data_IF_156011020615
#
_entry.id   IF_156011020615
#
_cell.length_a   1.000
_cell.length_b   1.000
_cell.length_c   1.000
_cell.angle_alpha   90.00
_cell.angle_beta   90.00
_cell.angle_gamma   90.00
#
_symmetry.space_group_name_H-M   'P 1'
#
loop_
_entity.id
_entity.type
_entity.pdbx_description
1 polymer ?
#
# COMPACT_ATOMS: atom_id res chain seq x y z
N UNK A 1 49.53 -34.76 17.11
CA UNK A 1 49.06 -33.64 16.29
C UNK A 1 47.49 -33.38 16.19
N UNK A 2 46.58 -33.21 16.84
CA UNK A 2 45.18 -33.36 16.21
C UNK A 2 44.37 -32.19 15.58
N UNK A 3 44.38 -31.77 14.83
CA UNK A 3 43.72 -30.92 13.97
C UNK A 3 42.68 -31.06 14.30
N UNK A 4 41.96 -30.46 14.68
CA UNK A 4 40.51 -29.88 14.96
C UNK A 4 39.93 -28.83 13.45
N UNK A 5 39.45 -29.62 12.91
CA UNK A 5 38.24 -28.84 12.09
C UNK A 5 37.38 -27.82 12.17
N UNK A 6 37.08 -26.64 11.73
CA UNK A 6 36.69 -25.67 12.26
C UNK A 6 34.87 -26.06 12.04
N UNK A 7 33.81 -26.09 13.17
CA UNK A 7 32.60 -26.52 12.64
C UNK A 7 31.56 -25.54 11.70
N UNK A 8 31.88 -25.93 11.11
CA UNK A 8 30.41 -25.36 9.68
C UNK A 8 29.25 -25.66 10.05
N UNK A 9 28.86 -25.97 11.29
CA UNK A 9 27.78 -26.48 11.24
C UNK A 9 26.70 -25.03 11.29
N UNK A 10 27.35 -23.87 11.87
CA UNK A 10 26.22 -22.51 12.32
C UNK A 10 26.24 -21.65 10.86
N UNK A 11 27.06 -21.77 9.35
CA UNK A 11 27.08 -21.11 8.64
C UNK A 11 25.88 -22.00 7.91
N UNK A 12 25.60 -23.12 7.68
CA UNK A 12 24.57 -23.48 6.89
C UNK A 12 23.16 -23.29 7.33
N UNK A 13 22.63 -23.40 9.05
CA UNK A 13 21.81 -22.48 8.96
C UNK A 13 21.26 -20.89 8.98
N UNK A 14 22.32 -20.12 8.83
CA UNK A 14 22.29 -18.89 8.36
C UNK A 14 21.46 -18.56 7.01
N UNK A 15 22.44 -19.54 5.96
CA UNK A 15 22.21 -19.61 5.42
C UNK A 15 20.89 -20.01 4.50
N UNK A 16 20.52 -21.36 5.20
CA UNK A 16 19.07 -21.83 4.56
C UNK A 16 17.68 -20.62 5.67
N UNK A 17 18.20 -20.54 6.81
CA UNK A 17 16.95 -18.97 7.08
C UNK A 17 16.95 -17.88 6.16
N UNK A 18 17.93 -17.39 5.48
CA UNK A 18 18.12 -16.44 4.38
C UNK A 18 17.47 -17.29 3.45
N UNK A 19 18.20 -18.03 2.73
CA UNK A 19 17.02 -18.87 1.39
C UNK A 19 15.38 -18.74 1.51
N UNK A 20 14.92 -18.96 2.85
CA UNK A 20 13.68 -19.10 3.01
C UNK A 20 13.03 -17.82 3.53
N UNK A 21 13.78 -16.75 3.93
CA UNK A 21 13.27 -15.66 3.74
C UNK A 21 12.72 -14.80 2.46
N UNK A 22 14.17 -14.79 1.86
CA UNK A 22 14.13 -14.77 0.29
C UNK A 22 12.81 -14.47 -0.58
N UNK A 23 12.45 -16.34 -0.31
CA UNK A 23 11.70 -17.25 -0.92
C UNK A 23 10.07 -16.27 -0.67
N UNK A 24 9.88 -16.66 0.74
CA UNK A 24 8.73 -16.07 1.44
C UNK A 24 8.62 -14.58 0.66
N UNK A 25 9.44 -13.90 0.43
CA UNK A 25 9.05 -12.47 -0.20
C UNK A 25 8.91 -12.72 -1.36
N UNK A 26 9.65 -12.99 -2.34
CA UNK A 26 9.36 -13.19 -4.01
C UNK A 26 8.43 -13.94 -4.31
N UNK A 27 7.69 -14.55 -3.57
CA UNK A 27 6.39 -15.26 -3.35
C UNK A 27 5.12 -14.10 -2.96
N UNK A 28 5.50 -13.00 -2.00
CA UNK A 28 4.52 -12.14 -1.67
C UNK A 28 4.32 -11.29 -2.42
N UNK A 29 5.48 -10.72 -3.01
CA UNK A 29 5.74 -9.89 -4.26
C UNK A 29 4.93 -10.07 -5.77
N UNK A 30 5.24 -11.32 -6.25
CA UNK A 30 4.08 -11.93 -7.05
C UNK A 30 2.95 -11.55 -6.93
N UNK A 31 2.32 -12.15 -5.32
CA UNK A 31 0.67 -11.72 -4.78
C UNK A 31 0.86 -10.39 -5.07
N UNK A 32 1.43 -9.31 -4.75
CA UNK A 32 1.12 -8.09 -4.75
C UNK A 32 0.95 -7.59 -6.40
N UNK A 33 2.06 -7.97 -7.07
CA UNK A 33 1.62 -7.96 -8.50
C UNK A 33 0.57 -8.01 -9.03
N UNK A 34 0.18 -9.48 -8.82
CA UNK A 34 -1.09 -9.84 -9.13
C UNK A 34 -2.38 -9.00 -8.54
N UNK A 35 -2.02 -8.75 -7.91
CA UNK A 35 -3.51 -7.71 -6.91
C UNK A 35 -3.39 -6.37 -7.83
N UNK A 36 -1.98 -6.07 -7.86
CA UNK A 36 -2.18 -4.87 -8.26
C UNK A 36 -2.12 -4.58 -9.63
N UNK A 37 -2.59 -5.61 -10.44
CA UNK A 37 -2.79 -6.24 -11.83
C UNK A 37 -4.53 -5.91 -11.38
N UNK A 38 -5.13 -6.66 -10.75
CA UNK A 38 -6.64 -7.22 -10.53
C UNK A 38 -6.85 -5.55 -10.54
N UNK A 39 -6.35 -4.72 -9.54
CA UNK A 39 -6.72 -3.10 -9.30
C UNK A 39 -6.77 -2.38 -10.56
N UNK A 40 -5.69 -2.48 -11.85
CA UNK A 40 -5.45 -1.90 -12.58
C UNK A 40 -6.56 -2.21 -13.91
N UNK A 41 -7.19 -3.32 -13.47
CA UNK A 41 -8.19 -3.83 -14.68
C UNK A 41 -9.48 -3.02 -13.99
N UNK A 42 -10.24 -3.12 -12.69
CA UNK A 42 -11.21 -2.78 -12.05
C UNK A 42 -11.58 -1.20 -12.99
N UNK A 43 -9.88 -0.44 -12.43
CA UNK A 43 -9.88 0.87 -12.80
C UNK A 43 -10.26 1.18 -14.67
N UNK A 44 -9.60 0.12 -15.14
CA UNK A 44 -9.54 -0.10 -16.44
C UNK A 44 -11.54 0.15 -16.87
N UNK A 45 -12.10 -0.35 -16.21
CA UNK A 45 -13.12 -1.07 -16.41
C UNK A 45 -14.04 -0.42 -16.24
N UNK A 46 -13.93 0.65 -14.90
CA UNK A 46 -14.33 1.98 -14.60
C UNK A 46 -14.44 2.86 -15.69
N UNK A 47 -13.19 2.92 -16.27
CA UNK A 47 -13.15 4.07 -17.23
C UNK A 47 -13.82 3.84 -18.37
N UNK A 48 -13.96 2.41 -18.98
CA UNK A 48 -15.11 1.78 -19.83
C UNK A 48 -16.13 1.95 -19.43
N UNK A 49 -16.83 2.34 -18.76
CA UNK A 49 -18.44 2.68 -17.74
C UNK A 49 -18.31 4.53 -18.11
N UNK A 50 -17.69 5.26 -17.99
CA UNK A 50 -17.19 6.30 -18.34
C UNK A 50 -16.91 6.92 -16.99
N UNK A 51 -16.73 6.53 -16.02
CA UNK A 51 -15.64 6.95 -14.69
C UNK A 51 -14.73 7.07 -14.78
N UNK A 52 -14.99 8.80 -13.78
CA UNK A 52 -13.58 9.56 -13.53
C UNK A 52 -12.66 8.68 -12.25
N UNK A 53 -11.51 7.69 -13.01
CA UNK A 53 -10.46 6.53 -12.53
C UNK A 53 -9.86 7.99 -11.42
N UNK A 54 -9.65 9.00 -11.97
CA UNK A 54 -8.41 9.59 -10.84
C UNK A 54 -9.66 10.30 -9.53
N UNK A 55 -10.73 10.68 -9.78
CA UNK A 55 -11.63 10.66 -8.68
C UNK A 55 -12.07 9.29 -7.95
N UNK A 56 -11.92 8.28 -8.82
CA UNK A 56 -12.38 7.59 -7.71
C UNK A 56 -10.66 6.76 -6.75
N UNK A 57 -9.71 7.13 -7.23
CA UNK A 57 -8.63 6.65 -6.86
C UNK A 57 -8.30 8.23 -5.72
N UNK A 58 -8.82 8.78 -5.62
CA UNK A 58 -9.04 10.26 -4.53
C UNK A 58 -10.45 9.59 -3.16
N UNK A 59 -11.48 9.00 -3.97
CA UNK A 59 -12.49 8.69 -3.20
C UNK A 59 -11.50 7.13 -2.21
N UNK A 60 -10.90 6.39 -2.95
CA UNK A 60 -10.49 5.36 -2.21
C UNK A 60 -9.40 6.18 -1.24
N UNK A 61 -8.58 6.31 -1.54
CA UNK A 61 -7.78 7.25 -0.48
C UNK A 61 -8.30 7.77 0.59
N UNK A 62 -9.00 8.74 0.65
CA UNK A 62 -10.30 9.46 1.68
C UNK A 62 -11.18 8.18 2.42
N UNK A 63 -11.51 7.23 1.82
CA UNK A 63 -11.50 6.31 2.51
C UNK A 63 -10.81 5.42 3.03
N UNK A 64 -9.55 5.46 3.09
CA UNK A 64 -8.73 5.08 3.67
C UNK A 64 -8.14 5.34 5.00
N UNK A 65 -8.58 6.78 5.09
CA UNK A 65 -7.74 7.93 6.17
C UNK A 65 -9.22 7.09 7.60
N UNK A 66 -8.29 7.66 8.88
CA UNK A 66 -9.29 7.40 10.04
C UNK A 66 -10.71 8.12 9.79
N UNK A 67 -11.43 7.68 10.64
CA UNK A 67 -12.55 8.83 10.60
C UNK A 67 -12.17 10.32 11.59
N UNK A 68 -11.63 9.76 12.41
CA UNK A 68 -11.46 11.11 12.95
C UNK A 68 -11.00 12.13 12.51
N UNK A 69 -9.35 11.66 11.93
CA UNK A 69 -8.35 12.40 11.35
C UNK A 69 -9.26 13.47 9.99
N UNK A 70 -9.72 12.22 9.46
CA UNK A 70 -10.57 13.19 8.33
C UNK A 70 -11.60 14.23 8.77
N UNK A 71 -12.61 14.26 9.16
CA UNK A 71 -13.50 14.70 10.46
C UNK A 71 -12.82 16.12 10.57
N UNK A 72 -11.57 15.95 11.60
CA UNK A 72 -11.09 17.00 11.59
C UNK A 72 -10.52 17.96 10.91
N UNK A 73 -9.45 17.50 9.57
CA UNK A 73 -9.05 17.75 8.54
C UNK A 73 -10.38 18.59 7.56
N UNK A 74 -11.76 17.84 7.47
CA UNK A 74 -12.48 18.58 7.06
C UNK A 74 -13.02 19.53 7.47
N UNK A 75 -13.32 19.58 8.94
CA UNK A 75 -13.69 20.66 9.57
C UNK A 75 -12.93 22.12 9.29
N UNK A 76 -11.15 21.91 9.74
CA UNK A 76 -10.54 22.73 9.56
C UNK A 76 -10.25 23.36 7.86
N UNK A 77 -10.62 22.12 6.72
CA UNK A 77 -10.92 22.81 5.36
C UNK A 77 -12.01 23.20 5.40
N UNK A 78 -13.27 23.50 5.92
CA UNK A 78 -14.37 24.05 5.80
C UNK A 78 -13.80 25.13 6.55
N UNK A 79 -13.78 25.46 7.45
CA UNK A 79 -13.31 26.91 7.99
C UNK A 79 -12.69 27.80 7.22
N UNK A 80 -11.26 26.97 6.61
CA UNK A 80 -11.03 28.29 5.31
C UNK A 80 -11.76 28.19 4.16
N UNK A 81 -12.15 27.04 3.64
CA UNK A 81 -13.14 27.52 2.47
C UNK A 81 -13.96 28.54 2.81
N UNK A 82 -14.72 28.68 3.83
CA UNK A 82 -15.48 29.88 4.21
C UNK A 82 -14.94 30.98 4.20
N UNK A 83 -13.63 31.36 4.72
CA UNK A 83 -12.94 32.26 5.37
C UNK A 83 -12.25 32.76 3.37
N UNK A 84 -12.15 32.26 2.90
CA UNK A 84 -11.78 32.19 1.34
C UNK A 84 -13.17 32.87 0.46
N UNK A 85 -14.40 32.62 1.34
CA UNK A 85 -15.53 33.00 0.23
C UNK A 85 -15.70 31.32 -0.60
N UNK A 86 -15.03 30.83 -0.87
CA UNK A 86 -15.59 28.99 -1.52
C UNK A 86 -16.57 28.12 -1.12
N UNK A 87 -17.42 28.37 -0.01
CA UNK A 87 -18.09 27.45 -0.23
C UNK A 87 -19.04 28.59 -0.14
N UNK A 88 -19.91 28.20 -1.62
CA UNK A 88 -21.19 28.63 -2.09
C UNK A 88 -22.13 28.74 -1.29
N UNK A 89 -22.68 30.03 -0.46
CA UNK A 89 -24.04 30.15 0.19
C UNK A 89 -25.33 29.07 -0.80
N UNK A 90 -25.36 28.11 0.11
CA UNK A 90 -26.59 27.10 -0.13
C UNK A 90 -27.56 27.91 -0.08
#
# INVERSE_FOLDING_TARGET
METAEPEDGLHNSARDQLKTIVERIERLEEEKAALASDIKEVYAEAKGNGFDTKALRSVVRIRKQDMSERREAEAVLATYMQALGMLEAM
#
